data_IF_908527360139
#
_entry.id   IF_908527360139
#
_cell.length_a   1.000
_cell.length_b   1.000
_cell.length_c   1.000
_cell.angle_alpha   90.00
_cell.angle_beta   90.00
_cell.angle_gamma   90.00
#
_symmetry.space_group_name_H-M   'P 1'
#
loop_
_entity.id
_entity.type
_entity.pdbx_description
1 polymer ?
#
# COMPACT_ATOMS: atom_id res chain seq x y z
N UNK A 1 7.38 -3.00 14.35
CA UNK A 1 8.46 -2.34 14.18
C UNK A 1 8.79 -2.09 12.58
N UNK A 2 9.32 -0.97 11.98
CA UNK A 2 10.01 -0.71 10.93
C UNK A 2 11.06 -0.95 10.24
N UNK A 3 11.43 -1.98 9.53
CA UNK A 3 12.30 -2.82 9.62
C UNK A 3 13.08 -2.02 8.09
N UNK A 4 12.29 -1.95 7.08
CA UNK A 4 12.81 -0.98 5.66
C UNK A 4 11.45 -0.34 5.14
N UNK A 5 12.27 0.85 4.62
CA UNK A 5 11.19 1.48 3.49
C UNK A 5 12.44 2.14 2.35
N UNK A 6 10.95 2.06 1.20
CA UNK A 6 11.83 2.65 -0.25
C UNK A 6 11.72 4.41 -0.08
N UNK A 7 12.05 4.78 -1.24
CA UNK A 7 12.01 6.15 -1.05
C UNK A 7 10.70 5.95 -1.76
N UNK A 8 10.05 7.68 -1.59
CA UNK A 8 8.63 7.84 -1.66
C UNK A 8 9.14 8.45 -3.19
N UNK A 9 7.65 8.04 -4.05
CA UNK A 9 7.84 7.98 -5.31
C UNK A 9 6.44 8.64 -5.61
N UNK A 10 6.47 9.72 -6.18
CA UNK A 10 5.46 10.74 -6.66
C UNK A 10 4.63 10.35 -8.45
N UNK A 11 3.53 10.00 -8.13
CA UNK A 11 3.26 9.89 -9.13
C UNK A 11 1.62 10.88 -9.63
N UNK A 12 1.86 10.71 -11.01
CA UNK A 12 0.69 11.97 -11.44
C UNK A 12 -0.17 11.42 -10.84
N UNK A 13 -1.42 12.57 -10.79
CA UNK A 13 -2.83 12.17 -10.53
C UNK A 13 -3.53 11.91 -12.20
N UNK A 14 -4.72 10.93 -11.88
CA UNK A 14 -5.50 10.02 -12.66
C UNK A 14 -6.29 10.63 -13.32
N UNK A 15 -6.51 11.00 -14.46
CA UNK A 15 -7.31 11.69 -15.35
C UNK A 15 -6.90 13.77 -14.77
N UNK A 16 -7.96 14.26 -15.79
CA UNK A 16 -7.42 15.22 -16.13
C UNK A 16 -8.36 16.11 -14.96
N UNK A 17 -8.95 15.67 -13.74
CA UNK A 17 -9.46 16.61 -13.02
C UNK A 17 -8.97 16.78 -11.52
N UNK A 18 -7.96 15.58 -11.59
CA UNK A 18 -6.99 15.47 -10.02
C UNK A 18 -6.04 16.54 -10.18
N UNK A 19 -5.92 16.87 -9.20
CA UNK A 19 -4.54 18.47 -9.43
C UNK A 19 -3.55 17.96 -8.05
N UNK A 20 -4.14 16.91 -7.44
CA UNK A 20 -2.78 16.48 -6.42
C UNK A 20 -2.18 15.23 -6.89
N UNK A 21 -0.67 14.93 -6.85
CA UNK A 21 0.04 14.30 -6.94
C UNK A 21 0.13 13.14 -6.07
N UNK A 22 0.30 12.00 -6.12
CA UNK A 22 0.06 10.90 -5.26
C UNK A 22 1.94 10.42 -4.95
N UNK A 23 1.81 10.46 -3.23
CA UNK A 23 3.32 9.85 -2.76
C UNK A 23 3.08 8.69 -2.36
N UNK A 24 3.83 7.69 -2.62
CA UNK A 24 3.77 6.36 -2.50
C UNK A 24 5.20 5.81 -2.03
N UNK A 25 4.90 4.91 -0.74
CA UNK A 25 6.23 4.42 -0.42
C UNK A 25 5.42 3.16 0.23
N UNK A 26 7.14 2.81 0.48
CA UNK A 26 6.69 0.99 0.58
C UNK A 26 7.37 1.17 2.01
N UNK A 27 6.26 0.36 2.93
CA UNK A 27 7.11 0.47 4.44
C UNK A 27 7.29 -1.22 4.08
N UNK A 28 8.19 -1.81 5.12
CA UNK A 28 8.30 -3.54 5.56
C UNK A 28 8.69 -3.16 6.95
N UNK A 29 7.52 -4.09 7.89
CA UNK A 29 7.37 -4.13 9.09
C UNK A 29 7.73 -5.33 9.96
N UNK A 30 7.91 -5.32 10.87
CA UNK A 30 7.63 -6.50 11.64
C UNK A 30 6.50 -6.47 12.86
N UNK A 31 5.58 -7.72 12.88
CA UNK A 31 4.34 -7.52 14.03
C UNK A 31 4.10 -8.99 14.06
N UNK A 32 3.36 -8.80 15.22
CA UNK A 32 3.11 -9.60 16.09
C UNK A 32 1.29 -10.06 15.52
N UNK A 33 0.97 -8.75 15.60
CA UNK A 33 -0.35 -8.90 14.76
C UNK A 33 -0.84 -9.70 13.37
N UNK A 34 -2.23 -10.53 14.01
CA UNK A 34 -2.54 -11.15 12.87
C UNK A 34 -3.24 -10.23 11.90
N UNK A 35 -3.02 -10.71 10.55
CA UNK A 35 -3.59 -9.68 9.93
C UNK A 35 -4.81 -8.61 9.69
N UNK A 36 -6.26 -9.41 10.06
CA UNK A 36 -7.31 -8.85 10.47
C UNK A 36 -6.53 -7.66 11.97
N UNK A 37 -5.87 -8.25 12.39
CA UNK A 37 -6.14 -6.86 13.58
C UNK A 37 -5.21 -5.72 12.80
N UNK A 38 -4.29 -6.40 12.24
CA UNK A 38 -3.16 -5.39 11.82
C UNK A 38 -3.96 -4.36 11.12
N UNK A 39 -5.40 -4.82 9.80
CA UNK A 39 -5.74 -4.21 9.68
C UNK A 39 -6.61 -2.82 10.31
N UNK A 40 -7.22 -3.52 11.14
CA UNK A 40 -7.49 -2.64 12.22
C UNK A 40 -6.67 -1.39 12.88
N UNK A 41 -6.12 -1.55 13.27
CA UNK A 41 -4.77 -0.84 13.36
C UNK A 41 -4.56 -0.10 12.64
N UNK A 42 -3.96 0.01 11.16
CA UNK A 42 -3.96 0.73 10.04
C UNK A 42 -5.08 1.84 9.51
N UNK A 43 -6.76 1.15 10.03
CA UNK A 43 -7.77 1.76 9.25
C UNK A 43 -7.73 2.76 10.98
N UNK A 44 -7.56 2.30 12.24
CA UNK A 44 -7.06 3.52 13.57
C UNK A 44 -6.34 4.14 12.87
N UNK A 45 -5.04 4.33 12.28
CA UNK A 45 -4.60 5.23 12.39
C UNK A 45 -4.71 6.17 11.19
N UNK A 46 -5.42 5.73 10.09
CA UNK A 46 -5.91 6.46 8.83
C UNK A 46 -7.07 7.87 9.41
N UNK A 47 -7.74 6.91 10.26
CA UNK A 47 -8.82 7.85 11.18
C UNK A 47 -8.11 8.84 11.49
N UNK A 48 -7.19 8.83 12.85
CA UNK A 48 -6.64 9.23 13.35
C UNK A 48 -5.60 10.77 12.75
N UNK A 49 -5.26 10.67 11.71
CA UNK A 49 -4.61 11.35 10.63
C UNK A 49 -5.34 12.24 9.88
N UNK A 50 -6.69 11.57 9.41
CA UNK A 50 -7.70 12.41 8.39
C UNK A 50 -8.70 13.09 9.69
N UNK A 51 -8.85 12.95 11.44
CA UNK A 51 -8.88 13.92 12.22
C UNK A 51 -8.35 15.36 11.89
N UNK A 52 -7.22 15.50 11.64
CA UNK A 52 -6.02 16.51 11.72
C UNK A 52 -6.53 17.71 10.63
N UNK A 53 -7.71 17.06 9.53
CA UNK A 53 -8.07 17.63 8.87
C UNK A 53 -9.13 18.77 9.16
N UNK A 54 -8.90 19.60 8.26
CA UNK A 54 -9.86 21.68 8.82
C UNK A 54 -10.84 20.99 8.74
N UNK A 55 -12.31 21.30 9.43
CA UNK A 55 -13.80 21.32 9.22
C UNK A 55 -13.80 22.42 8.10
N UNK A 56 -13.33 22.72 7.67
CA UNK A 56 -14.29 24.03 7.00
C UNK A 56 -13.30 23.51 5.23
N UNK A 57 -13.11 22.77 5.28
CA UNK A 57 -12.47 21.84 4.06
C UNK A 57 -13.95 21.01 3.41
N UNK A 58 -14.22 21.65 2.15
CA UNK A 58 -15.12 21.46 1.58
C UNK A 58 -15.20 20.50 0.46
N UNK A 59 -16.29 19.95 -0.05
CA UNK A 59 -16.98 19.12 -0.38
C UNK A 59 -15.89 17.86 -0.57
N UNK A 60 -14.81 17.28 -1.49
CA UNK A 60 -14.03 16.39 -1.32
C UNK A 60 -12.98 16.86 -0.99
N UNK A 61 -12.48 15.91 0.10
CA UNK A 61 -11.29 16.18 0.68
C UNK A 61 -10.27 15.31 0.30
N UNK A 62 -9.15 15.37 -0.15
CA UNK A 62 -8.23 13.90 -0.44
C UNK A 62 -7.80 13.10 1.22
N UNK A 63 -8.31 12.08 0.94
CA UNK A 63 -7.22 11.29 2.04
C UNK A 63 -5.97 11.81 2.59
N UNK A 64 -5.64 11.88 3.18
CA UNK A 64 -4.32 12.42 4.09
C UNK A 64 -3.33 11.22 3.72
N UNK A 65 -3.90 9.73 4.15
CA UNK A 65 -3.23 8.73 4.22
C UNK A 65 -3.83 7.48 3.75
N UNK A 66 -3.11 6.83 3.15
CA UNK A 66 -4.06 5.09 2.55
C UNK A 66 -2.93 4.36 2.60
N UNK A 67 -3.49 3.54 3.70
CA UNK A 67 -2.34 2.61 4.22
C UNK A 67 -3.07 1.01 3.72
N UNK A 68 -2.46 0.39 3.19
CA UNK A 68 -2.78 -0.66 2.66
C UNK A 68 -1.81 -2.00 2.65
N UNK A 69 -2.47 -3.03 3.31
CA UNK A 69 -1.20 -4.59 3.13
C UNK A 69 -1.04 -4.92 2.07
N UNK A 70 -0.12 -5.27 1.41
CA UNK A 70 0.09 -5.53 0.35
C UNK A 70 0.63 -6.98 0.42
N UNK A 71 1.38 -7.77 1.31
CA UNK A 71 2.09 -8.44 1.73
C UNK A 71 2.14 -8.78 3.08
N UNK A 72 1.98 -10.16 3.69
CA UNK A 72 1.71 -10.60 5.22
C UNK A 72 2.75 -12.08 5.27
N UNK A 73 3.88 -12.16 4.69
CA UNK A 73 4.84 -12.92 4.66
C UNK A 73 4.79 -13.40 3.35
N UNK A 74 4.73 -15.03 3.13
CA UNK A 74 4.14 -15.83 2.04
C UNK A 74 2.27 -16.01 2.34
N UNK A 75 1.98 -15.44 3.38
CA UNK A 75 0.38 -15.54 3.68
C UNK A 75 -0.76 -15.54 2.31
N UNK A 76 -1.66 -16.23 2.18
CA UNK A 76 -2.55 -16.05 1.35
C UNK A 76 -3.80 -15.88 2.20
N UNK A 77 -4.27 -15.17 2.32
CA UNK A 77 -5.36 -14.75 3.36
C UNK A 77 -6.45 -14.02 2.45
N UNK A 78 -7.40 -14.01 3.14
CA UNK A 78 -9.10 -13.62 2.34
C UNK A 78 -10.25 -13.69 3.65
N UNK A 79 -10.29 -12.38 4.35
CA UNK A 79 -11.21 -12.35 5.26
C UNK A 79 -12.10 -11.19 4.79
N UNK A 80 -13.25 -10.93 5.48
CA UNK A 80 -14.11 -9.69 5.68
C UNK A 80 -13.11 -8.29 5.54
N UNK A 81 -12.10 -8.36 6.17
CA UNK A 81 -11.43 -7.38 6.23
C UNK A 81 -10.55 -7.04 5.54
N UNK A 82 -9.40 -8.47 4.54
CA UNK A 82 -8.12 -7.85 4.62
C UNK A 82 -8.19 -9.34 3.67
N UNK A 83 -7.49 -8.53 2.24
CA UNK A 83 -7.24 -9.51 1.15
C UNK A 83 -5.73 -9.45 0.78
N UNK A 84 -5.10 -10.71 1.14
CA UNK A 84 -3.59 -10.35 1.12
C UNK A 84 -3.06 -11.91 0.32
N UNK A 85 -2.54 -11.94 -0.88
CA UNK A 85 -2.00 -10.24 -1.11
C UNK A 85 -3.03 -9.53 -2.17
N UNK A 86 -2.54 -8.02 -1.85
CA UNK A 86 -3.32 -7.30 -2.31
C UNK A 86 -4.16 -7.48 -3.55
N UNK A 87 -5.16 -7.50 -4.01
CA UNK A 87 -5.27 -8.41 -5.44
C UNK A 87 -5.40 -7.58 -6.38
N UNK A 88 -5.09 -5.99 -6.34
CA UNK A 88 -4.50 -5.41 -7.87
C UNK A 88 -3.15 -5.09 -7.57
N UNK A 89 -2.30 -5.63 -6.97
CA UNK A 89 -0.81 -5.12 -6.74
C UNK A 89 0.16 -5.69 -8.08
N UNK A 90 -0.48 -6.27 -8.12
CA UNK A 90 0.49 -6.66 -9.66
C UNK A 90 -0.12 -6.09 -11.08
N UNK A 91 -0.68 -5.14 -11.04
CA UNK A 91 -1.31 -4.47 -11.99
C UNK A 91 -0.93 -3.42 -11.74
N UNK A 92 -0.59 -2.78 -10.44
CA UNK A 92 -0.34 -1.13 -10.28
C UNK A 92 1.31 -0.93 -10.51
N UNK A 93 1.70 -0.21 -11.63
CA UNK A 93 2.88 0.14 -11.41
C UNK A 93 3.89 1.22 -9.97
N UNK A 94 2.65 2.01 -9.68
CA UNK A 94 3.05 2.77 -8.78
C UNK A 94 3.08 1.82 -7.10
N UNK A 95 2.87 0.18 -6.81
CA UNK A 95 3.11 0.01 -6.10
C UNK A 95 4.39 -1.04 -6.14
N UNK A 96 4.31 -1.59 -7.64
CA UNK A 96 5.45 -2.32 -7.57
C UNK A 96 6.85 -1.82 -8.10
N UNK A 97 6.59 -0.24 -7.96
CA UNK A 97 8.03 0.26 -8.11
C UNK A 97 8.66 0.35 -6.85
N UNK A 98 8.18 0.76 -5.86
CA UNK A 98 8.75 0.95 -4.50
C UNK A 98 8.78 -0.89 -3.91
N UNK A 99 8.04 -1.12 -4.20
CA UNK A 99 8.73 -2.77 -3.61
C UNK A 99 9.82 -3.03 -4.27
N UNK A 100 10.14 -2.77 -5.73
CA UNK A 100 11.21 -3.42 -6.51
C UNK A 100 12.40 -2.74 -5.54
N UNK A 101 12.46 -1.59 -5.36
CA UNK A 101 13.37 -1.29 -4.69
C UNK A 101 14.27 -1.70 -3.88
N UNK A 102 12.96 -2.68 -2.88
CA UNK A 102 13.42 -3.10 -1.30
C UNK A 102 13.44 -4.43 -1.23
N UNK A 103 12.78 -4.87 -1.95
CA UNK A 103 12.58 -6.44 -1.71
C UNK A 103 11.79 -6.76 -3.33
N UNK A 104 13.00 -6.68 -4.74
CA UNK A 104 12.68 -7.05 -5.61
C UNK A 104 12.81 -9.08 -6.14
N UNK A 105 13.22 -9.47 -5.33
CA UNK A 105 13.41 -10.82 -5.35
C UNK A 105 12.20 -11.60 -4.77
N UNK A 106 11.40 -10.78 -3.88
CA UNK A 106 10.51 -11.60 -3.26
C UNK A 106 9.02 -11.96 -3.91
N UNK A 107 9.14 -13.62 -3.76
CA UNK A 107 8.13 -14.00 -4.49
C UNK A 107 6.99 -13.74 -4.46
N UNK A 108 5.32 -13.79 -5.74
CA UNK A 108 4.60 -13.00 -4.97
C UNK A 108 3.20 -14.65 -4.49
N UNK A 109 3.46 -15.10 -3.48
CA UNK A 109 2.62 -16.56 -2.94
C UNK A 109 1.99 -17.56 -3.87
N UNK A 110 1.09 -15.96 -4.58
CA UNK A 110 0.27 -16.58 -5.99
C UNK A 110 0.70 -16.95 -7.02
N UNK A 111 1.58 -15.93 -7.77
CA UNK A 111 2.05 -16.23 -8.90
C UNK A 111 2.99 -16.87 -9.35
N UNK A 112 4.09 -17.16 -7.97
CA UNK A 112 5.27 -17.33 -7.70
C UNK A 112 6.02 -16.41 -8.86
N UNK A 113 5.88 -14.92 -9.12
CA UNK A 113 7.14 -14.54 -9.74
C UNK A 113 7.53 -13.12 -8.84
N UNK A 114 8.68 -12.94 -9.07
CA UNK A 114 9.55 -11.75 -7.96
C UNK A 114 8.56 -10.74 -8.47
N UNK A 115 9.02 -9.40 -7.41
CA UNK A 115 8.45 -8.30 -7.77
C UNK A 115 9.12 -7.14 -9.49
N UNK A 116 10.54 -7.86 -9.68
CA UNK A 116 10.54 -7.68 -10.76
C UNK A 116 9.92 -8.01 -11.86
N UNK A 117 10.00 -9.37 -12.23
CA UNK A 117 9.08 -9.94 -12.78
C UNK A 117 7.40 -9.76 -12.87
N UNK A 118 7.02 -9.14 -11.93
CA UNK A 118 5.66 -8.69 -12.02
C UNK A 118 6.05 -7.39 -12.93
N UNK A 119 6.42 -6.74 -12.41
CA UNK A 119 7.08 -5.03 -12.97
C UNK A 119 7.24 -5.10 -14.38
N UNK A 120 8.33 -6.19 -15.12
CA UNK A 120 8.15 -6.29 -15.90
C UNK A 120 7.13 -6.48 -17.05
N UNK A 121 6.08 -7.29 -16.72
CA UNK A 121 4.79 -7.93 -17.19
C UNK A 121 3.82 -6.60 -17.75
N UNK A 122 3.94 -4.97 -16.81
CA UNK A 122 3.38 -4.28 -17.15
C UNK A 122 3.46 -3.39 -18.19
#
# INVERSE_FOLDING_TARGET
MLVERSSAYITEPWGFEAEEWFLNELLVVETELEPDDLMDSLLGIEAELGRVRHPEQKGYSSRTVDLDILYYGDRIINTAKVTIPHPLLHLRKFALEPICEVIPDFLHPVFNLSQTQLLEKL
#
